data_IF_444032255888
#
_entry.id   IF_444032255888
#
_cell.length_a   1.000
_cell.length_b   1.000
_cell.length_c   1.000
_cell.angle_alpha   90.00
_cell.angle_beta   90.00
_cell.angle_gamma   90.00
#
_symmetry.space_group_name_H-M   'P 1'
#
loop_
_entity.id
_entity.type
_entity.pdbx_description
1 polymer ?
#
# COMPACT_ATOMS: atom_id res chain seq x y z
N UNK A 1 -82.21 -71.75 30.25
CA UNK A 1 -81.25 -72.97 30.00
C UNK A 1 -80.34 -72.55 30.07
N UNK A 2 -79.05 -73.02 30.66
CA UNK A 2 -77.67 -73.15 30.83
C UNK A 2 -76.94 -72.40 29.85
N UNK A 3 -75.36 -71.93 30.12
CA UNK A 3 -74.68 -72.54 31.16
C UNK A 3 -73.50 -71.27 30.79
N UNK A 4 -73.13 -71.03 31.71
CA UNK A 4 -71.12 -70.59 32.04
C UNK A 4 -70.70 -71.59 31.74
N UNK A 5 -69.22 -71.42 31.90
CA UNK A 5 -68.39 -70.48 32.58
C UNK A 5 -66.94 -70.12 31.23
N UNK A 6 -65.90 -70.12 31.74
CA UNK A 6 -65.42 -69.80 33.37
C UNK A 6 -64.52 -68.56 32.66
N UNK A 7 -63.29 -67.76 33.84
CA UNK A 7 -62.51 -66.98 34.44
C UNK A 7 -61.61 -67.09 34.15
N UNK A 8 -60.35 -66.44 33.04
CA UNK A 8 -59.30 -66.42 33.39
C UNK A 8 -58.19 -65.09 33.58
N UNK A 9 -57.44 -65.28 34.58
CA UNK A 9 -56.68 -64.45 35.17
C UNK A 9 -56.46 -63.16 34.34
N UNK A 10 -56.36 -61.96 34.08
CA UNK A 10 -55.57 -61.50 33.11
C UNK A 10 -54.20 -60.45 34.07
N UNK A 11 -53.09 -60.89 34.22
CA UNK A 11 -52.04 -60.27 34.47
C UNK A 11 -51.96 -58.84 34.34
N UNK A 12 -51.87 -58.12 35.15
CA UNK A 12 -51.93 -56.48 35.38
C UNK A 12 -49.85 -56.34 35.35
N UNK A 13 -49.45 -56.07 34.01
CA UNK A 13 -48.80 -55.34 33.88
C UNK A 13 -48.43 -53.90 33.80
N UNK A 14 -47.60 -53.84 34.91
CA UNK A 14 -47.28 -52.28 35.23
C UNK A 14 -46.24 -51.86 33.73
N UNK A 15 -46.56 -50.77 33.08
CA UNK A 15 -45.46 -50.42 31.93
C UNK A 15 -44.75 -48.95 33.11
N UNK A 16 -43.55 -49.05 33.43
CA UNK A 16 -43.17 -47.85 33.92
C UNK A 16 -42.90 -47.24 32.52
N UNK A 17 -43.20 -45.71 31.86
CA UNK A 17 -42.58 -44.69 31.33
C UNK A 17 -41.46 -44.18 31.78
N UNK A 18 -40.00 -44.39 30.89
CA UNK A 18 -38.97 -43.78 31.56
C UNK A 18 -38.96 -42.68 30.82
N UNK A 19 -39.46 -41.24 31.19
CA UNK A 19 -39.11 -40.24 30.07
C UNK A 19 -37.80 -40.35 29.91
N UNK A 20 -36.96 -40.46 28.99
CA UNK A 20 -35.66 -40.34 28.69
C UNK A 20 -35.32 -38.75 28.36
N UNK A 21 -35.05 -37.99 29.33
CA UNK A 21 -34.82 -36.44 28.99
C UNK A 21 -33.61 -37.00 28.26
N UNK A 22 -33.79 -35.71 26.44
CA UNK A 22 -32.84 -35.73 25.71
C UNK A 22 -32.15 -34.00 25.96
N UNK A 23 -31.01 -33.94 26.32
CA UNK A 23 -30.13 -33.01 27.07
C UNK A 23 -29.47 -32.55 25.76
N UNK A 24 -29.99 -31.83 24.73
CA UNK A 24 -29.31 -30.90 23.69
C UNK A 24 -28.41 -30.41 23.86
N UNK A 25 -27.08 -30.77 24.12
CA UNK A 25 -25.92 -30.06 24.40
C UNK A 25 -25.55 -29.16 23.47
N UNK A 26 -26.12 -27.75 23.05
CA UNK A 26 -25.62 -27.10 22.17
C UNK A 26 -23.77 -27.12 22.64
N UNK A 27 -22.83 -27.55 21.62
CA UNK A 27 -21.76 -27.47 21.43
C UNK A 27 -21.90 -26.19 20.44
N UNK A 28 -21.23 -24.87 21.65
CA UNK A 28 -20.75 -23.48 20.95
C UNK A 28 -19.59 -23.89 20.21
N UNK A 29 -19.22 -23.53 19.08
CA UNK A 29 -18.06 -23.83 18.14
C UNK A 29 -17.54 -22.80 17.96
N UNK A 30 -16.77 -22.05 19.45
CA UNK A 30 -15.53 -21.06 19.20
C UNK A 30 -15.26 -21.37 18.13
N UNK A 31 -15.43 -20.70 16.67
CA UNK A 31 -14.47 -19.99 15.84
C UNK A 31 -13.25 -19.30 16.72
N UNK A 32 -12.38 -20.33 16.94
CA UNK A 32 -11.03 -19.48 17.38
C UNK A 32 -10.48 -19.09 16.06
N UNK A 33 -10.72 -17.57 15.71
CA UNK A 33 -9.62 -16.53 14.41
C UNK A 33 -8.65 -17.71 14.81
N UNK A 34 -8.00 -18.34 13.41
CA UNK A 34 -6.49 -18.54 13.33
C UNK A 34 -6.15 -17.07 13.86
N UNK A 35 -4.73 -16.29 14.35
CA UNK A 35 -4.40 -15.31 13.68
C UNK A 35 -3.91 -15.41 12.32
N UNK A 36 -4.50 -14.40 11.69
CA UNK A 36 -4.14 -14.26 10.44
C UNK A 36 -2.18 -14.11 9.96
N UNK A 37 -1.66 -15.00 9.87
CA UNK A 37 -0.17 -14.71 9.43
C UNK A 37 0.22 -13.88 8.52
N UNK A 38 0.68 -13.19 9.40
CA UNK A 38 1.13 -11.47 8.15
C UNK A 38 1.69 -12.13 6.78
N UNK A 39 1.20 -11.97 6.15
CA UNK A 39 1.58 -12.70 4.72
C UNK A 39 2.97 -12.34 4.32
N UNK A 40 3.62 -13.56 4.10
CA UNK A 40 4.83 -13.46 3.70
C UNK A 40 5.73 -12.24 2.78
N UNK A 41 6.62 -11.66 3.14
CA UNK A 41 7.28 -10.23 2.25
C UNK A 41 7.15 -10.73 0.62
N UNK A 42 6.26 -10.10 0.04
CA UNK A 42 6.55 -9.95 -1.50
C UNK A 42 7.89 -10.79 -2.26
N UNK A 43 8.18 -11.55 -3.22
CA UNK A 43 9.97 -11.86 -3.79
C UNK A 43 10.01 -10.99 -5.18
N UNK A 44 8.59 -10.31 -5.38
CA UNK A 44 8.24 -9.45 -6.67
C UNK A 44 7.19 -8.80 -6.98
N UNK A 45 7.36 -7.34 -7.16
CA UNK A 45 6.50 -6.03 -7.19
C UNK A 45 5.19 -6.93 -8.24
N UNK A 46 3.94 -7.05 -7.38
CA UNK A 46 2.30 -6.91 -8.21
C UNK A 46 2.40 -5.90 -8.96
N UNK A 47 1.88 -5.56 -9.93
CA UNK A 47 0.92 -4.14 -10.20
C UNK A 47 1.93 -3.61 -11.89
N UNK A 48 2.08 -2.52 -12.06
CA UNK A 48 2.62 -1.93 -13.15
C UNK A 48 3.86 -2.13 -13.27
N UNK A 49 4.43 -2.13 -11.82
CA UNK A 49 6.26 -2.40 -12.11
C UNK A 49 6.85 -4.14 -11.70
N UNK A 50 5.41 -4.64 -12.39
CA UNK A 50 6.17 -6.33 -12.24
C UNK A 50 7.06 -6.15 -13.20
N UNK A 51 8.14 -7.41 -12.99
CA UNK A 51 9.36 -7.55 -13.79
C UNK A 51 10.13 -6.78 -12.95
N UNK A 52 10.17 -5.99 -12.34
CA UNK A 52 11.67 -5.38 -11.87
C UNK A 52 11.88 -6.02 -10.72
N UNK A 53 13.16 -5.68 -10.84
CA UNK A 53 14.15 -7.54 -10.44
C UNK A 53 15.49 -6.25 -9.63
N UNK A 54 15.49 -5.05 -10.22
CA UNK A 54 17.26 -4.30 -9.58
C UNK A 54 18.35 -4.94 -9.74
N UNK A 55 19.01 -5.32 -8.61
CA UNK A 55 20.23 -6.06 -8.62
C UNK A 55 20.09 -7.38 -8.54
N UNK A 56 19.12 -7.75 -8.68
CA UNK A 56 18.75 -9.53 -9.08
C UNK A 56 19.83 -10.09 -7.40
N UNK A 57 20.23 -11.13 -8.48
CA UNK A 57 20.92 -12.26 -7.92
C UNK A 57 22.73 -11.53 -7.67
N UNK A 58 22.57 -10.27 -7.59
CA UNK A 58 24.07 -9.82 -7.95
C UNK A 58 24.61 -9.36 -6.23
N UNK A 59 25.59 -10.18 -5.65
CA UNK A 59 26.28 -9.66 -4.30
C UNK A 59 26.42 -8.63 -3.96
N UNK A 60 26.02 -8.56 -2.82
CA UNK A 60 25.44 -7.33 -2.32
C UNK A 60 26.66 -6.49 -1.44
N UNK A 61 27.03 -5.38 -1.49
CA UNK A 61 28.02 -4.90 -1.00
C UNK A 61 26.98 -3.97 0.12
N UNK A 62 27.56 -3.72 1.31
CA UNK A 62 27.27 -3.39 2.44
C UNK A 62 27.93 -1.94 2.86
N UNK A 63 27.16 -0.83 3.11
CA UNK A 63 27.67 0.97 3.17
C UNK A 63 26.75 1.06 4.53
N UNK A 64 27.59 2.38 5.27
CA UNK A 64 26.74 2.75 6.07
C UNK A 64 27.25 4.47 6.36
N UNK A 65 28.08 5.13 5.18
CA UNK A 65 28.82 6.21 5.38
C UNK A 65 28.05 6.59 4.12
N UNK A 66 27.75 7.72 3.90
CA UNK A 66 27.21 8.64 2.90
C UNK A 66 28.21 8.72 1.28
N UNK A 67 29.09 8.80 2.16
CA UNK A 67 30.52 8.40 0.65
C UNK A 67 30.13 7.37 0.15
N UNK A 68 30.68 5.97 0.67
CA UNK A 68 30.28 4.64 0.16
C UNK A 68 28.67 4.58 -0.49
N UNK A 69 27.80 5.07 -0.10
CA UNK A 69 26.76 4.97 -0.47
C UNK A 69 26.46 5.23 -1.68
N UNK A 70 27.28 6.47 -1.97
CA UNK A 70 27.12 7.42 -3.22
C UNK A 70 27.97 6.30 -4.45
N UNK A 71 29.04 5.98 -3.90
CA UNK A 71 29.48 5.13 -5.05
C UNK A 71 29.09 4.12 -5.27
N UNK A 72 28.51 3.32 -4.13
CA UNK A 72 28.08 1.70 -4.79
C UNK A 72 26.93 1.86 -5.25
N UNK A 73 25.74 3.41 -5.36
CA UNK A 73 24.70 3.62 -6.06
C UNK A 73 24.91 4.33 -7.44
N UNK A 74 26.47 4.28 -7.50
CA UNK A 74 26.66 4.69 -9.31
C UNK A 74 26.61 3.62 -10.09
N UNK A 75 26.16 4.29 -11.61
CA UNK A 75 26.49 3.89 -12.73
C UNK A 75 25.15 2.59 -12.49
N UNK A 76 25.62 1.94 -13.89
CA UNK A 76 24.17 1.10 -14.50
C UNK A 76 23.99 -0.26 -14.33
N UNK A 77 25.71 -0.52 -14.26
CA UNK A 77 25.52 -2.20 -14.07
C UNK A 77 24.77 -2.32 -12.67
N UNK A 78 24.63 -3.84 -12.89
CA UNK A 78 23.56 -4.73 -11.75
C UNK A 78 24.47 -4.69 -10.38
N UNK A 79 23.57 -4.05 -9.41
CA UNK A 79 24.20 -4.16 -7.60
C UNK A 79 23.02 -4.20 -6.89
N UNK A 80 23.38 -4.89 -5.64
CA UNK A 80 22.54 -4.64 -4.76
C UNK A 80 23.54 -3.97 -3.61
N UNK A 81 23.22 -2.67 -2.76
CA UNK A 81 23.40 -2.08 -2.07
C UNK A 81 23.03 -2.55 -0.69
N UNK A 82 23.58 -3.08 0.28
CA UNK A 82 22.91 -3.02 1.59
C UNK A 82 23.25 -1.97 2.39
N UNK A 83 22.17 -1.09 2.97
CA UNK A 83 22.34 0.36 3.94
C UNK A 83 22.10 -0.64 5.62
N UNK A 84 23.53 0.22 5.99
CA UNK A 84 23.33 -0.75 7.54
C UNK A 84 23.65 0.66 8.48
N UNK A 85 22.67 0.59 9.03
CA UNK A 85 22.52 2.00 9.94
C UNK A 85 21.81 3.26 9.42
N UNK A 86 21.33 4.48 10.24
CA UNK A 86 20.98 5.66 9.32
C UNK A 86 22.11 6.63 8.99
N UNK A 87 21.58 7.27 7.52
CA UNK A 87 22.81 7.95 6.97
C UNK A 87 22.21 9.69 6.70
N UNK A 88 22.55 10.32 6.98
CA UNK A 88 22.66 11.75 7.07
C UNK A 88 23.24 12.43 5.37
N UNK A 89 21.81 12.61 4.92
CA UNK A 89 21.65 12.95 3.32
C UNK A 89 21.93 14.60 3.32
N UNK A 90 22.65 15.04 2.88
CA UNK A 90 22.38 16.48 2.35
C UNK A 90 21.65 16.84 0.86
N UNK A 91 20.49 17.15 0.81
CA UNK A 91 19.94 16.30 -0.31
C UNK A 91 19.72 15.22 -1.21
N UNK A 92 19.52 15.47 -2.50
CA UNK A 92 19.64 13.53 -2.99
C UNK A 92 20.59 12.97 -3.69
N UNK A 93 20.03 11.69 -3.43
CA UNK A 93 21.54 11.09 -4.65
C UNK A 93 20.76 10.06 -5.15
N UNK A 94 21.94 10.49 -6.73
CA UNK A 94 21.36 9.90 -7.64
C UNK A 94 21.26 8.15 -7.75
N UNK A 95 20.53 7.65 -8.17
CA UNK A 95 20.58 5.79 -7.76
C UNK A 95 20.61 5.32 -9.60
N UNK A 96 21.77 4.78 -9.93
CA UNK A 96 21.54 4.61 -11.11
C UNK A 96 20.59 3.22 -11.33
N UNK A 97 20.80 2.30 -12.98
CA UNK A 97 19.89 1.56 -13.23
C UNK A 97 20.15 0.28 -12.91
N UNK A 98 19.15 -0.70 -12.92
CA UNK A 98 19.48 -2.34 -12.01
C UNK A 98 19.90 -2.29 -10.82
N UNK A 99 19.19 -1.47 -9.92
CA UNK A 99 20.32 -1.23 -8.51
C UNK A 99 19.06 -2.08 -7.65
N UNK A 100 19.23 -2.53 -6.54
CA UNK A 100 18.59 -2.79 -5.34
C UNK A 100 18.60 -1.99 -4.36
N UNK A 101 18.80 -0.82 -3.61
CA UNK A 101 18.62 -0.27 -2.33
C UNK A 101 17.96 -0.98 -1.41
N UNK A 102 18.89 -2.01 -0.12
CA UNK A 102 17.77 -2.24 0.69
C UNK A 102 18.64 -2.15 2.34
N UNK A 103 17.68 -1.76 3.38
CA UNK A 103 18.09 -1.96 4.56
C UNK A 103 18.60 -2.93 5.50
N UNK A 104 19.41 -3.05 6.15
CA UNK A 104 19.40 -4.02 6.99
C UNK A 104 18.70 -3.88 8.59
N UNK A 105 17.76 -4.57 8.51
CA UNK A 105 17.19 -4.87 10.07
C UNK A 105 15.83 -3.36 10.04
N UNK A 106 15.61 -3.26 10.76
CA UNK A 106 14.55 -2.22 10.95
C UNK A 106 14.68 -0.73 11.24
N UNK A 107 15.91 -0.35 11.44
CA UNK A 107 16.28 0.94 11.84
C UNK A 107 17.41 1.71 10.57
N UNK A 108 17.70 0.83 9.73
CA UNK A 108 18.36 1.45 8.91
C UNK A 108 17.83 2.07 7.68
N UNK A 109 18.49 3.55 6.90
CA UNK A 109 17.65 3.92 5.97
C UNK A 109 19.39 5.79 5.89
N UNK A 110 17.62 6.54 5.36
CA UNK A 110 18.47 7.64 5.01
C UNK A 110 17.42 9.21 5.88
N UNK A 111 18.09 10.25 6.30
CA UNK A 111 17.22 11.21 7.13
C UNK A 111 17.94 12.70 6.19
N UNK A 112 17.17 13.52 6.30
CA UNK A 112 17.54 15.12 5.84
C UNK A 112 17.55 15.15 4.40
N UNK A 113 17.65 14.52 3.65
CA UNK A 113 17.52 14.33 2.06
C UNK A 113 16.65 12.95 1.61
N UNK A 114 16.82 13.07 0.28
CA UNK A 114 16.75 11.92 -0.70
C UNK A 114 17.13 11.08 -1.58
N UNK A 115 16.73 10.13 -1.86
CA UNK A 115 17.14 9.36 -3.27
C UNK A 115 16.11 9.97 -4.10
N UNK A 116 17.12 9.92 -5.74
CA UNK A 116 16.99 10.36 -7.02
C UNK A 116 16.68 8.96 -8.00
N UNK A 117 15.97 8.89 -8.75
CA UNK A 117 16.02 8.03 -9.91
C UNK A 117 15.90 8.58 -11.10
N UNK A 118 16.76 9.13 -11.91
CA UNK A 118 16.65 9.90 -12.64
C UNK A 118 16.99 9.36 -14.06
N UNK A 119 16.03 9.37 -15.63
CA UNK A 119 16.59 8.75 -16.34
C UNK A 119 16.89 7.29 -15.82
N UNK A 120 16.58 6.33 -15.41
CA UNK A 120 16.78 4.94 -15.10
C UNK A 120 15.33 4.28 -15.09
N UNK A 121 16.32 2.54 -15.11
CA UNK A 121 15.37 1.53 -15.03
C UNK A 121 15.50 0.14 -14.07
N UNK A 122 14.59 -0.61 -14.06
CA UNK A 122 14.67 -1.46 -12.98
C UNK A 122 15.68 -1.27 -11.69
N UNK A 123 14.68 -0.59 -10.95
CA UNK A 123 15.16 -0.30 -9.68
C UNK A 123 14.17 -0.58 -8.80
N UNK A 124 14.94 -1.34 -7.47
CA UNK A 124 13.97 -1.55 -6.39
C UNK A 124 14.96 -1.24 -4.82
N UNK A 125 13.79 0.01 -4.04
CA UNK A 125 14.06 0.56 -2.88
C UNK A 125 13.86 0.08 -1.61
N UNK A 126 13.93 -0.85 -1.02
CA UNK A 126 12.57 -1.84 -0.03
C UNK A 126 13.80 -1.41 1.30
N UNK A 127 12.63 -1.95 2.46
CA UNK A 127 13.14 -1.71 3.33
C UNK A 127 14.01 -0.50 4.60
N UNK A 128 13.75 0.04 3.84
CA UNK A 128 14.19 1.86 4.35
C UNK A 128 13.39 2.85 5.09
N UNK A 129 14.34 3.03 6.15
CA UNK A 129 13.39 4.74 6.99
C UNK A 129 14.19 5.73 6.37
N UNK A 130 13.03 6.25 5.42
CA UNK A 130 13.28 7.71 4.49
C UNK A 130 12.80 8.78 5.49
N UNK A 131 13.38 9.84 6.17
CA UNK A 131 12.74 11.02 7.43
C UNK A 131 13.43 12.38 6.43
N UNK A 132 12.44 12.98 6.77
CA UNK A 132 12.97 14.27 7.13
C UNK A 132 13.56 15.24 5.87
N UNK A 133 12.90 14.73 4.56
CA UNK A 133 13.20 14.95 3.27
C UNK A 133 13.30 16.86 3.27
N UNK A 134 14.68 17.58 3.27
CA UNK A 134 14.27 18.86 3.47
C UNK A 134 14.07 19.21 2.01
N UNK A 135 13.47 20.07 2.06
CA UNK A 135 13.29 20.77 0.63
C UNK A 135 14.63 21.59 -0.19
N UNK A 136 14.69 21.34 -1.56
CA UNK A 136 13.71 21.09 -2.43
C UNK A 136 13.72 19.62 -2.72
N UNK A 137 14.28 18.54 -1.44
CA UNK A 137 14.78 17.10 -1.71
C UNK A 137 13.60 16.34 -1.95
N UNK A 138 13.02 15.07 -2.02
CA UNK A 138 11.75 14.18 -1.59
C UNK A 138 12.63 13.17 -1.05
N UNK A 139 11.73 12.47 -0.09
CA UNK A 139 12.07 10.93 0.37
C UNK A 139 12.69 10.15 -1.08
N UNK A 140 11.77 9.85 -1.65
CA UNK A 140 12.33 9.46 -3.30
C UNK A 140 11.96 9.81 -4.25
N UNK A 141 12.45 10.80 -5.21
CA UNK A 141 11.56 11.14 -6.65
C UNK A 141 12.15 10.25 -8.23
N UNK A 142 11.59 9.85 -8.33
CA UNK A 142 11.26 8.87 -9.38
C UNK A 142 10.90 10.10 -10.88
N UNK A 143 12.19 10.02 -11.37
CA UNK A 143 12.01 11.23 -12.72
C UNK A 143 12.52 10.92 -14.02
N UNK A 144 11.33 10.67 -15.09
CA UNK A 144 11.92 10.12 -16.41
C UNK A 144 12.46 8.53 -16.53
N UNK A 145 11.86 7.59 -15.61
CA UNK A 145 12.43 6.45 -15.38
C UNK A 145 11.67 5.51 -15.47
N UNK A 146 11.85 4.28 -15.02
CA UNK A 146 10.37 3.34 -15.60
C UNK A 146 11.03 1.63 -14.98
N UNK A 147 9.91 1.24 -14.24
CA UNK A 147 10.42 -0.04 -13.57
C UNK A 147 11.15 -0.16 -12.45
N UNK A 148 9.95 0.71 -11.35
CA UNK A 148 10.60 1.16 -10.06
C UNK A 148 9.81 0.14 -9.12
N UNK A 149 10.11 -0.54 -7.97
CA UNK A 149 9.52 -0.79 -7.05
C UNK A 149 10.10 -0.24 -5.64
N UNK A 150 8.87 0.43 -4.92
CA UNK A 150 9.16 0.97 -3.73
C UNK A 150 8.71 -0.20 -2.64
N UNK A 151 9.33 -0.52 -1.86
CA UNK A 151 8.46 -1.66 -1.15
C UNK A 151 9.03 -1.88 0.22
N UNK A 152 7.75 -1.74 1.22
CA UNK A 152 8.39 -2.12 2.83
C UNK A 152 9.14 -0.66 3.94
N UNK A 153 9.05 0.48 2.93
CA UNK A 153 9.89 1.49 3.67
C UNK A 153 8.96 2.18 4.40
N UNK A 154 9.76 2.99 5.49
CA UNK A 154 8.70 3.73 6.26
C UNK A 154 9.59 5.50 6.11
N UNK A 155 8.11 6.04 5.17
CA UNK A 155 8.92 7.47 4.97
C UNK A 155 7.75 8.57 6.10
N UNK A 156 8.48 9.08 6.55
CA UNK A 156 8.17 10.24 7.88
C UNK A 156 8.58 11.58 7.52
N UNK A 157 8.25 12.39 8.54
CA UNK A 157 8.60 13.89 8.33
C UNK A 157 7.84 14.19 10.05
N UNK A 158 7.74 15.44 9.69
CA UNK A 158 6.88 15.75 11.53
C UNK A 158 5.81 17.37 10.45
N UNK A 159 4.87 17.24 11.52
CA UNK A 159 3.81 18.77 10.85
C UNK A 159 3.82 19.76 11.79
N UNK A 160 5.31 20.30 12.71
CA UNK A 160 5.70 21.21 13.75
C UNK A 160 6.16 22.38 12.61
N UNK A 161 6.62 22.16 11.33
CA UNK A 161 6.93 23.12 10.35
C UNK A 161 5.92 23.38 9.77
N UNK A 162 6.21 24.48 8.52
CA UNK A 162 5.69 25.15 7.42
C UNK A 162 5.71 23.54 6.52
N UNK A 163 4.45 23.65 5.48
CA UNK A 163 4.14 22.50 4.87
C UNK A 163 4.93 22.59 3.38
N UNK A 164 6.09 23.49 3.15
CA UNK A 164 7.35 23.70 2.19
C UNK A 164 8.21 23.16 3.33
N UNK A 165 8.21 23.07 4.31
CA UNK A 165 9.85 22.90 5.34
C UNK A 165 10.32 21.37 4.48
N UNK A 166 9.63 20.58 4.71
CA UNK A 166 10.00 19.25 3.96
C UNK A 166 9.44 18.95 2.43
N UNK A 167 9.92 18.45 1.56
CA UNK A 167 9.18 18.06 0.03
C UNK A 167 8.58 17.12 0.24
N UNK A 168 7.59 16.58 -0.66
CA UNK A 168 7.25 15.04 -0.85
C UNK A 168 8.07 13.58 -0.47
N UNK A 169 7.20 12.79 0.04
CA UNK A 169 7.72 11.59 0.60
C UNK A 169 7.91 10.77 -0.56
N UNK A 170 7.20 10.77 -1.50
CA UNK A 170 7.43 10.07 -2.64
C UNK A 170 6.98 10.44 -4.18
N UNK A 171 7.69 11.38 -5.01
CA UNK A 171 7.31 11.68 -6.08
C UNK A 171 7.60 11.34 -7.01
N UNK A 172 6.34 11.07 -8.06
CA UNK A 172 6.85 10.24 -9.30
C UNK A 172 6.11 10.97 -10.29
N UNK A 173 7.42 11.40 -11.58
CA UNK A 173 7.36 12.72 -12.47
C UNK A 173 7.65 12.36 -13.76
N UNK A 174 7.68 13.61 -14.67
CA UNK A 174 8.49 13.91 -16.35
C UNK A 174 7.96 12.40 -16.79
N UNK A 175 7.26 11.52 -17.05
CA UNK A 175 6.96 10.49 -18.10
C UNK A 175 7.23 8.98 -17.38
N UNK A 176 7.76 9.13 -16.23
CA UNK A 176 7.80 7.92 -15.27
C UNK A 176 6.66 6.97 -15.72
N UNK A 177 7.16 5.81 -15.85
CA UNK A 177 6.09 4.05 -15.82
C UNK A 177 6.44 3.26 -15.26
N UNK A 178 5.41 2.64 -15.20
CA UNK A 178 5.33 1.05 -14.58
C UNK A 178 6.31 1.43 -13.27
N UNK A 179 5.45 1.62 -12.09
CA UNK A 179 6.07 1.99 -10.78
C UNK A 179 4.96 1.18 -9.97
N UNK A 180 5.35 0.29 -9.04
CA UNK A 180 4.78 -0.26 -8.09
C UNK A 180 5.32 0.31 -6.67
N UNK A 181 4.20 0.98 -5.62
CA UNK A 181 4.45 1.17 -4.07
C UNK A 181 3.45 0.53 -3.20
N UNK A 182 4.23 -0.25 -2.45
CA UNK A 182 3.53 -1.20 -1.73
C UNK A 182 4.50 -1.61 -0.39
N UNK A 183 3.52 -1.46 0.47
CA UNK A 183 3.82 -2.37 1.42
C UNK A 183 4.73 -1.19 2.49
N UNK A 184 4.38 0.03 2.22
CA UNK A 184 5.31 1.08 2.90
C UNK A 184 4.42 2.17 3.63
N UNK A 185 4.89 2.77 4.67
CA UNK A 185 4.23 3.08 5.59
C UNK A 185 4.38 4.99 5.42
N UNK A 186 3.72 5.67 5.42
CA UNK A 186 3.58 7.41 5.02
C UNK A 186 3.44 7.63 6.65
N UNK A 187 3.81 9.03 7.17
CA UNK A 187 3.57 9.29 8.49
C UNK A 187 3.62 10.86 8.38
N UNK A 188 2.99 11.62 9.47
CA UNK A 188 3.29 12.80 9.87
C UNK A 188 4.04 14.22 8.86
N UNK A 189 3.02 14.00 7.76
CA UNK A 189 3.37 15.05 6.80
C UNK A 189 2.06 15.44 6.04
N UNK A 190 2.26 16.76 4.97
CA UNK A 190 1.76 17.27 4.67
C UNK A 190 1.38 16.25 2.70
N UNK A 191 2.62 16.69 2.46
CA UNK A 191 2.70 16.22 0.95
C UNK A 191 3.00 14.40 0.93
N UNK A 192 2.18 13.56 1.01
CA UNK A 192 2.15 11.60 0.56
C UNK A 192 3.10 11.87 -0.72
N UNK A 193 2.51 11.59 -1.56
CA UNK A 193 3.08 10.92 -3.34
C UNK A 193 2.05 11.93 -3.69
N UNK A 194 3.24 12.46 -4.89
CA UNK A 194 2.64 13.11 -6.22
C UNK A 194 2.79 12.29 -7.11
N UNK A 195 1.80 12.15 -8.48
CA UNK A 195 2.11 11.51 -9.42
C UNK A 195 1.98 12.66 -10.75
N UNK A 196 2.99 12.95 -11.30
CA UNK A 196 2.83 14.17 -12.37
C UNK A 196 2.71 15.25 -12.05
N UNK A 197 3.88 16.41 -11.84
CA UNK A 197 4.40 17.12 -11.29
C UNK A 197 3.56 18.72 -11.56
N UNK A 198 3.03 18.75 -12.71
CA UNK A 198 2.68 20.10 -13.23
C UNK A 198 1.47 19.89 -13.94
N UNK A 199 0.20 20.58 -14.07
CA UNK A 199 -1.08 20.49 -14.86
C UNK A 199 -0.42 20.86 -16.53
N UNK A 200 0.51 21.49 -16.66
CA UNK A 200 1.39 21.83 -18.13
C UNK A 200 2.11 21.08 -18.46
N UNK A 201 2.23 19.83 -17.86
CA UNK A 201 3.85 18.63 -18.46
C UNK A 201 2.34 17.53 -19.10
N UNK A 202 1.27 17.85 -20.04
CA UNK A 202 0.55 17.00 -20.78
C UNK A 202 1.36 15.75 -21.85
N UNK A 203 2.75 16.88 -22.64
CA UNK A 203 3.19 16.38 -23.70
C UNK A 203 4.48 15.64 -23.28
N UNK A 204 4.89 15.09 -22.09
CA UNK A 204 5.45 14.12 -21.33
C UNK A 204 4.39 13.56 -20.80
N UNK A 205 3.80 13.82 -19.90
CA UNK A 205 2.82 12.77 -18.92
C UNK A 205 1.81 11.93 -19.79
N UNK A 206 0.96 11.97 -20.39
CA UNK A 206 -0.07 11.44 -21.08
C UNK A 206 0.86 10.42 -22.07
N UNK A 207 0.23 9.46 -20.99
CA UNK A 207 0.39 7.86 -22.06
C UNK A 207 1.49 7.35 -20.98
N UNK A 208 1.53 8.08 -19.91
CA UNK A 208 2.88 7.99 -19.00
C UNK A 208 2.13 7.53 -17.73
N UNK A 209 2.91 7.47 -16.27
CA UNK A 209 2.40 8.21 -15.15
C UNK A 209 1.90 6.17 -14.91
N UNK A 210 1.84 5.34 -14.64
CA UNK A 210 1.20 4.07 -15.10
C UNK A 210 1.37 3.65 -13.22
N UNK A 211 0.64 4.37 -12.57
CA UNK A 211 1.21 3.65 -11.23
C UNK A 211 0.19 2.68 -9.98
N UNK A 212 1.10 1.64 -9.53
CA UNK A 212 0.13 0.74 -8.56
C UNK A 212 1.03 1.03 -7.02
N UNK A 213 -0.56 1.40 -6.26
CA UNK A 213 -0.21 1.47 -4.52
C UNK A 213 -1.42 0.42 -4.23
N UNK A 214 -0.56 -0.23 -3.46
CA UNK A 214 -1.10 -1.64 -2.88
C UNK A 214 -0.58 -1.94 -0.82
N UNK A 215 -1.32 -2.56 -0.32
CA UNK A 215 -1.43 -2.51 1.37
C UNK A 215 0.25 -1.25 1.84
N UNK A 216 -0.40 0.09 1.19
CA UNK A 216 0.34 0.77 2.29
C UNK A 216 -0.32 2.00 3.49
N UNK A 217 0.26 2.22 4.01
CA UNK A 217 -0.20 2.92 5.71
C UNK A 217 0.17 4.32 5.27
N UNK A 218 -0.74 4.76 5.53
CA UNK A 218 -0.55 6.18 5.46
C UNK A 218 -1.56 7.05 6.60
N UNK A 219 -0.66 7.52 7.90
CA UNK A 219 -1.47 7.93 9.05
C UNK A 219 -0.67 9.41 9.15
N UNK A 220 -1.84 9.84 9.14
CA UNK A 220 -1.76 11.45 9.36
C UNK A 220 -0.75 12.60 8.36
N UNK A 221 -0.51 11.65 7.07
CA UNK A 221 -0.36 12.43 5.95
C UNK A 221 -2.27 13.27 5.69
N UNK A 222 -1.39 14.65 5.29
CA UNK A 222 -2.69 15.64 4.95
C UNK A 222 -3.29 15.56 3.45
N UNK A 223 -1.92 15.16 2.67
CA UNK A 223 -3.18 15.42 1.15
C UNK A 223 -1.62 14.40 -0.01
N UNK A 224 -2.16 14.07 -1.47
CA UNK A 224 -1.85 13.72 -2.30
C UNK A 224 -1.34 12.11 -1.52
N UNK A 225 -2.37 11.30 -1.65
CA UNK A 225 -2.06 9.86 -1.15
C UNK A 225 -3.20 8.96 -1.98
N UNK A 226 -2.40 8.58 -3.43
CA UNK A 226 -2.00 9.54 -4.38
C UNK A 226 -2.48 11.05 -4.92
N UNK A 227 -1.77 12.05 -5.32
CA UNK A 227 -1.98 13.14 -6.31
C UNK A 227 -1.99 12.67 -7.79
N UNK A 228 -2.82 12.18 -8.65
CA UNK A 228 -2.50 12.04 -10.21
C UNK A 228 -2.85 12.64 -11.02
N UNK A 229 -2.17 13.57 -12.08
CA UNK A 229 -2.17 13.91 -13.33
C UNK A 229 -2.33 12.64 -14.31
N UNK A 230 -2.99 13.21 -15.47
CA UNK A 230 -2.68 12.53 -17.09
C UNK A 230 -2.61 10.73 -16.97
N UNK A 231 -2.04 10.14 -15.96
CA UNK A 231 -1.87 8.76 -15.75
C UNK A 231 -3.03 7.90 -15.38
N UNK A 232 -2.40 6.90 -15.20
CA UNK A 232 -3.30 5.60 -14.65
C UNK A 232 -2.75 4.98 -13.49
N UNK A 233 -3.90 4.76 -12.47
CA UNK A 233 -3.47 4.52 -11.08
C UNK A 233 -4.35 3.27 -10.96
N UNK A 234 -3.64 2.21 -10.20
CA UNK A 234 -4.00 1.18 -9.03
C UNK A 234 -4.20 1.85 -7.78
N UNK A 235 -5.05 1.91 -7.35
CA UNK A 235 -4.77 2.41 -5.59
C UNK A 235 -5.68 0.99 -4.98
N UNK A 236 -5.23 0.09 -4.23
CA UNK A 236 -6.15 -0.91 -3.62
C UNK A 236 -5.15 -1.59 -2.20
N UNK A 237 -5.92 -2.14 -1.40
CA UNK A 237 -5.49 -2.64 -0.47
C UNK A 237 -4.86 -2.00 0.89
N UNK A 238 -5.34 -0.74 0.96
CA UNK A 238 -4.28 0.91 1.68
C UNK A 238 -5.08 0.96 2.89
N UNK A 239 -4.46 1.40 3.55
CA UNK A 239 -4.88 1.92 4.92
C UNK A 239 -4.91 3.12 5.28
N UNK A 240 -5.71 3.95 5.05
CA UNK A 240 -5.68 5.52 4.98
C UNK A 240 -6.27 5.97 6.36
N UNK A 241 -5.58 6.92 7.44
CA UNK A 241 -6.19 7.26 8.65
C UNK A 241 -5.67 9.17 9.10
N UNK A 242 -6.40 9.65 9.11
CA UNK A 242 -6.06 11.00 9.45
C UNK A 242 -6.02 11.93 8.47
N UNK A 243 -6.32 11.55 6.81
CA UNK A 243 -6.16 12.58 5.94
C UNK A 243 -7.13 13.57 5.42
N UNK A 244 -6.95 15.04 5.16
CA UNK A 244 -8.02 15.89 4.58
C UNK A 244 -8.43 15.23 3.30
N UNK A 245 -6.80 15.37 2.47
CA UNK A 245 -7.77 14.70 1.01
C UNK A 245 -6.23 13.55 1.12
N UNK A 246 -7.32 12.31 0.26
CA UNK A 246 -6.37 11.07 0.27
C UNK A 246 -6.30 11.05 -1.46
N UNK A 247 -7.29 10.23 -1.86
CA UNK A 247 -6.80 9.86 -3.39
C UNK A 247 -7.29 11.44 -4.37
N UNK A 248 -6.81 11.78 -5.17
CA UNK A 248 -7.04 12.48 -5.95
C UNK A 248 -6.53 12.35 -7.40
N UNK A 249 -7.43 12.42 -8.76
CA UNK A 249 -7.65 12.14 -9.89
C UNK A 249 -7.31 13.39 -10.43
N UNK A 250 -6.67 14.04 -11.38
CA UNK A 250 -6.75 15.17 -11.98
C UNK A 250 -6.08 15.00 -13.57
N UNK A 251 -6.26 16.48 -14.29
CA UNK A 251 -5.88 16.31 -16.05
C UNK A 251 -6.39 15.28 -16.52
N UNK A 252 -7.19 14.89 -16.43
CA UNK A 252 -7.77 13.42 -17.45
C UNK A 252 -7.18 12.40 -16.71
N UNK A 253 -6.51 12.06 -15.81
CA UNK A 253 -6.36 10.38 -15.07
C UNK A 253 -7.39 9.76 -14.49
N UNK A 254 -6.97 8.24 -14.89
CA UNK A 254 -7.48 7.14 -14.83
C UNK A 254 -7.43 6.71 -13.38
N UNK A 255 -8.37 6.83 -12.36
CA UNK A 255 -7.71 6.27 -11.14
C UNK A 255 -9.23 4.48 -10.96
N UNK A 256 -8.49 3.68 -10.72
CA UNK A 256 -9.63 2.84 -10.01
C UNK A 256 -8.48 2.30 -8.62
N UNK A 257 -9.85 2.50 -7.70
CA UNK A 257 -9.82 2.78 -5.80
C UNK A 257 -10.61 1.19 -5.24
N UNK A 258 -10.08 0.35 -5.30
CA UNK A 258 -10.81 -0.72 -4.47
C UNK A 258 -10.32 -1.06 -3.31
N UNK A 259 -11.40 -1.99 -2.83
CA UNK A 259 -11.06 -2.39 -1.28
C UNK A 259 -10.54 -1.77 -0.21
N UNK A 260 -10.03 -0.72 -0.46
CA UNK A 260 -9.15 0.50 0.97
C UNK A 260 -9.81 0.35 1.73
N UNK A 261 -9.32 1.41 2.98
CA UNK A 261 -9.90 1.28 4.13
C UNK A 261 -9.66 3.09 4.53
N UNK A 262 -10.37 3.66 4.74
CA UNK A 262 -9.96 5.51 5.11
C UNK A 262 -10.90 5.35 6.50
N UNK A 263 -10.31 5.80 7.71
CA UNK A 263 -10.45 6.13 8.56
C UNK A 263 -9.81 7.89 9.18
N UNK A 264 -10.90 8.27 9.91
CA UNK A 264 -10.65 9.69 10.11
C UNK A 264 -10.33 10.34 8.99
N UNK A 265 -10.75 10.44 8.05
CA UNK A 265 -10.06 10.60 6.68
C UNK A 265 -11.18 12.00 6.01
N UNK A 266 -11.71 12.74 5.46
CA UNK A 266 -12.48 13.77 5.03
C UNK A 266 -13.03 13.63 3.84
N UNK A 267 -11.78 13.37 2.75
CA UNK A 267 -12.43 13.23 1.74
C UNK A 267 -11.33 12.13 0.91
N UNK A 268 -11.98 10.55 0.75
CA UNK A 268 -11.23 9.50 0.58
C UNK A 268 -11.23 9.74 -1.25
N UNK A 269 -12.03 10.22 -1.70
CA UNK A 269 -11.90 10.33 -3.14
C UNK A 269 -12.40 11.38 -3.72
N UNK A 270 -11.29 12.15 -4.90
CA UNK A 270 -11.35 13.18 -5.54
C UNK A 270 -11.33 13.18 -7.10
N UNK A 271 -12.09 13.92 -8.11
CA UNK A 271 -11.52 14.31 -9.40
C UNK A 271 -11.94 15.64 -9.71
N UNK A 272 -12.02 16.64 -9.09
CA UNK A 272 -12.52 17.80 -9.17
C UNK A 272 -11.67 18.98 -8.72
N UNK A 273 -10.78 18.73 -7.81
CA UNK A 273 -10.41 19.80 -7.32
C UNK A 273 -8.92 20.79 -7.56
N UNK A 274 -8.30 21.49 -7.69
CA UNK A 274 -7.11 22.39 -7.72
C UNK A 274 -6.38 21.69 -9.41
N UNK A 275 -7.30 21.44 -10.43
CA UNK A 275 -6.78 21.48 -11.78
C UNK A 275 -7.74 22.13 -12.44
N UNK A 276 -7.01 22.51 -13.74
CA UNK A 276 -8.12 22.74 -14.77
C UNK A 276 -9.26 22.21 -15.20
N UNK A 277 -8.66 20.78 -15.13
CA UNK A 277 -9.78 19.49 -15.85
C UNK A 277 -9.62 18.79 -14.92
N UNK A 278 -10.90 18.03 -14.62
CA UNK A 278 -11.23 16.93 -13.74
C UNK A 278 -10.10 15.49 -14.31
N UNK A 279 -10.02 14.60 -13.37
CA UNK A 279 -9.43 13.39 -13.71
C UNK A 279 -11.07 12.62 -13.50
N UNK A 280 -11.00 11.02 -13.23
CA UNK A 280 -11.86 10.17 -13.64
C UNK A 280 -11.18 8.91 -12.37
N UNK A 281 -12.42 8.61 -12.13
CA UNK A 281 -12.30 7.39 -10.92
C UNK A 281 -13.67 6.55 -10.96
N UNK A 282 -12.93 4.90 -10.43
CA UNK A 282 -14.13 4.08 -10.38
C UNK A 282 -13.35 3.60 -8.90
N UNK A 283 -14.82 3.18 -8.21
CA UNK A 283 -14.83 3.09 -6.93
C UNK A 283 -15.57 1.67 -6.56
N UNK A 284 -14.69 0.77 -6.07
CA UNK A 284 -14.86 -0.84 -5.41
C UNK A 284 -15.05 -1.09 -4.26
N UNK A 285 -15.49 -2.00 -3.80
CA UNK A 285 -15.45 -2.53 -2.31
C UNK A 285 -14.63 -1.64 -1.48
N UNK A 286 -14.49 -0.50 -1.09
CA UNK A 286 -14.07 0.73 -0.45
C UNK A 286 -14.56 0.39 1.02
N UNK A 287 -13.98 0.68 2.15
CA UNK A 287 -14.49 0.78 3.51
C UNK A 287 -14.14 2.26 3.66
N UNK A 288 -15.17 3.18 3.28
CA UNK A 288 -14.79 4.73 3.08
C UNK A 288 -14.71 5.52 4.82
N UNK A 289 -15.45 4.29 5.62
CA UNK A 289 -15.02 4.86 7.12
C UNK A 289 -16.13 6.64 7.28
N UNK A 290 -17.00 6.99 6.46
CA UNK A 290 -17.81 8.41 6.64
C UNK A 290 -16.80 9.27 5.90
N UNK A 291 -16.12 8.54 5.08
CA UNK A 291 -14.84 10.01 4.34
C UNK A 291 -15.93 9.95 2.81
N UNK A 292 -16.28 11.67 2.47
CA UNK A 292 -16.35 11.90 1.47
C UNK A 292 -15.86 11.27 0.05
N UNK A 293 -16.53 11.41 -0.56
CA UNK A 293 -16.40 11.20 -2.30
C UNK A 293 -16.87 12.34 -3.04
N UNK A 294 -15.90 12.54 -3.73
CA UNK A 294 -16.18 14.41 -5.12
C UNK A 294 -15.87 14.07 -6.30
N UNK A 295 -16.58 12.89 -6.97
CA UNK A 295 -16.20 12.00 -8.44
C UNK A 295 -17.52 12.86 -9.55
N UNK A 296 -16.71 13.94 -9.88
CA UNK A 296 -17.76 14.40 -11.30
C UNK A 296 -17.61 13.36 -12.55
N UNK A 297 -16.10 12.33 -12.54
CA UNK A 297 -16.52 11.86 -14.04
C UNK A 297 -16.17 10.26 -13.78
N UNK A 298 -16.98 9.55 -13.61
CA UNK A 298 -16.23 8.04 -13.65
C UNK A 298 -15.47 7.55 -15.00
N UNK A 299 -14.50 6.54 -14.93
CA UNK A 299 -13.56 6.32 -16.39
C UNK A 299 -13.81 5.18 -16.71
N UNK A 300 -12.75 4.68 -17.79
CA UNK A 300 -13.01 3.39 -18.86
C UNK A 300 -11.88 2.58 -17.97
N UNK A 301 -10.82 2.83 -17.13
CA UNK A 301 -10.20 1.88 -16.27
C UNK A 301 -10.45 1.09 -14.84
N UNK A 302 -11.55 0.05 -15.43
CA UNK A 302 -12.37 -0.65 -14.43
C UNK A 302 -11.38 -1.44 -14.07
N UNK A 303 -10.57 -1.79 -14.61
CA UNK A 303 -10.22 -3.35 -14.41
C UNK A 303 -8.69 -3.02 -14.63
N UNK A 304 -7.82 -3.93 -13.28
CA UNK A 304 -5.98 -3.76 -13.88
C UNK A 304 -5.80 -4.78 -15.37
N UNK A 305 -4.82 -4.14 -15.87
CA UNK A 305 -3.50 -5.19 -16.94
C UNK A 305 -3.59 -6.23 -16.35
N UNK A 306 -3.08 -6.63 -14.99
CA UNK A 306 -2.16 -7.63 -14.18
C UNK A 306 -2.87 -8.19 -13.32
N UNK A 307 -2.35 -9.69 -13.02
CA UNK A 307 -3.07 -10.45 -12.28
C UNK A 307 -2.68 -9.89 -10.70
N UNK A 308 -3.49 -9.81 -9.76
CA UNK A 308 -3.62 -9.55 -8.21
C UNK A 308 -4.65 -10.21 -8.10
N UNK A 309 -4.85 -10.35 -6.33
CA UNK A 309 -6.09 -10.17 -5.42
C UNK A 309 -6.11 -9.55 -4.65
N UNK A 310 -6.97 -8.89 -4.91
CA UNK A 310 -7.45 -7.90 -3.74
C UNK A 310 -7.99 -8.65 -2.13
N UNK A 311 -7.58 -7.94 -1.16
CA UNK A 311 -8.66 -8.41 -0.14
C UNK A 311 -9.73 -7.99 0.43
N UNK A 312 -10.46 -8.72 1.18
CA UNK A 312 -11.49 -7.85 1.38
C UNK A 312 -11.43 -6.68 2.61
N UNK A 313 -12.11 -5.63 2.41
CA UNK A 313 -11.90 -4.77 2.87
C UNK A 313 -11.70 -4.57 5.11
N UNK A 314 -12.53 -5.84 5.29
CA UNK A 314 -12.36 -5.84 6.66
C UNK A 314 -10.77 -6.47 7.06
N UNK A 315 -10.13 -7.19 5.98
CA UNK A 315 -9.08 -7.70 6.61
C UNK A 315 -8.07 -6.77 6.70
N UNK A 316 -7.92 -5.42 5.73
CA UNK A 316 -7.21 -4.62 5.10
C UNK A 316 -6.24 -3.99 6.45
N UNK A 317 -6.83 -3.74 7.52
CA UNK A 317 -6.12 -3.10 8.57
C UNK A 317 -4.98 -4.16 9.53
N UNK A 318 -6.13 -5.25 9.54
CA UNK A 318 -5.00 -6.34 10.46
C UNK A 318 -3.72 -6.17 9.23
N UNK A 319 -3.94 -6.60 7.69
CA UNK A 319 -2.75 -7.09 7.60
C UNK A 319 -1.94 -6.45 6.81
N UNK A 320 -2.25 -4.51 6.53
CA UNK A 320 -1.47 -3.66 6.46
C UNK A 320 -0.86 -2.55 7.48
N UNK A 321 -1.26 -3.34 9.09
CA UNK A 321 -0.63 -2.66 10.27
C UNK A 321 0.20 -3.60 10.56
N UNK A 322 0.19 -4.88 10.10
CA UNK A 322 0.77 -6.18 10.54
C UNK A 322 2.68 -6.02 9.39
N UNK A 323 2.39 -5.75 8.52
CA UNK A 323 3.07 -5.93 7.01
C UNK A 323 3.78 -4.58 6.53
N UNK A 324 3.55 -3.48 6.47
CA UNK A 324 3.84 -2.61 5.89
C UNK A 324 5.21 -1.75 6.76
N UNK A 325 5.93 -1.30 6.15
CA UNK A 325 7.11 -0.34 6.75
C UNK A 325 8.46 -1.14 7.05
N UNK A 326 9.52 -0.36 7.13
CA UNK A 326 11.10 -1.21 7.25
C UNK A 326 10.70 -2.55 8.82
N UNK A 327 11.50 -3.33 8.64
CA UNK A 327 11.48 -4.38 9.38
C UNK A 327 10.38 -5.33 8.92
N UNK A 328 9.84 -5.06 8.19
CA UNK A 328 8.75 -6.11 8.42
C UNK A 328 9.40 -7.05 6.85
N UNK A 329 10.13 -7.54 6.07
CA UNK A 329 10.63 -8.22 5.41
C UNK A 329 10.85 -9.79 5.75
#
# INVERSE_FOLDING_TARGET
MRTGPPRTHAQRSTLMATATALALALAGVTVLASPQQAGAAESAPIGFGAGTTGGGGTAAVTVSTLAAFRTAVTGNAAKVVKVNGLITLSGQVDVGSNTTVVGVGSSSGFTGGGLRLKKVTNVVIRNLNISKPLAPSDGVTVESSTKVWIDHNSFSADRSHDKDHYDGLLDINHGSDNVTVSWNTFKDHFKGSLVGHSDKNASQDTGHLKVTYHHNHFSDVYSRIPSLRFGTGHFYDNYVVGADTAVHSRMGAQMLVENNVFRSTKVAVTTNRSSDVDGYANLRGNDLGGAATEISRTGTFTSAPYGYTAEPASSVVASVTAGAGAGKL
#
